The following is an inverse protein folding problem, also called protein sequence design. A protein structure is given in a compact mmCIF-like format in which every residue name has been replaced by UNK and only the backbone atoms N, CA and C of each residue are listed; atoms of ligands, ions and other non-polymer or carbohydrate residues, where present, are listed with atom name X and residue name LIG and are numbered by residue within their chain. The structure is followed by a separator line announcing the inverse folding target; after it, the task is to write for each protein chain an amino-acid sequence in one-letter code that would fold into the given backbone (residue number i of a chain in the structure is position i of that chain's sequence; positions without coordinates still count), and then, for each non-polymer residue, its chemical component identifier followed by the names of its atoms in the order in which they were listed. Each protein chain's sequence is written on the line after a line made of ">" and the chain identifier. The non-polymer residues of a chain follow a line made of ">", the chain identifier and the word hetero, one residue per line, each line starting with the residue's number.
data_IF_624958956517
#
_entry.id   IF_624958956517
#
_cell.length_a   1.000
_cell.length_b   1.000
_cell.length_c   1.000
_cell.angle_alpha   90.00
_cell.angle_beta   90.00
_cell.angle_gamma   90.00
#
_symmetry.space_group_name_H-M   'P 1'
#
loop_
_entity.id
_entity.type
_entity.pdbx_description
1 polymer ?
#
# COMPACT_ATOMS: atom_id res chain seq x y z
N UNK A 1 -58.31 9.08 10.51
CA UNK A 1 -57.72 9.83 11.55
C UNK A 1 -56.69 8.65 12.08
N UNK A 2 -55.43 8.28 11.32
CA UNK A 2 -54.64 7.16 12.25
C UNK A 2 -53.75 8.08 13.18
N UNK A 3 -53.34 7.78 14.44
CA UNK A 3 -52.83 8.19 15.35
C UNK A 3 -51.16 7.60 15.06
N UNK A 4 -50.13 8.40 14.51
CA UNK A 4 -48.69 7.75 15.09
C UNK A 4 -48.68 8.30 16.24
N UNK A 5 -48.99 7.36 17.30
CA UNK A 5 -47.87 7.43 19.01
C UNK A 5 -47.09 6.68 18.60
N UNK A 6 -45.85 7.10 18.66
CA UNK A 6 -44.43 6.43 19.43
C UNK A 6 -43.49 7.20 19.10
N UNK A 7 -43.14 7.92 20.35
CA UNK A 7 -41.98 8.93 20.25
C UNK A 7 -40.97 8.22 21.33
N UNK A 8 -40.04 7.67 20.27
CA UNK A 8 -39.38 6.80 20.52
C UNK A 8 -38.10 7.90 20.16
N UNK A 9 -38.01 8.61 21.90
CA UNK A 9 -36.21 8.97 22.09
C UNK A 9 -35.05 8.49 21.57
N UNK A 10 -34.81 8.64 20.15
CA UNK A 10 -33.91 8.58 19.41
C UNK A 10 -32.25 8.95 20.20
N UNK A 11 -31.58 7.97 21.16
CA UNK A 11 -30.34 9.03 20.96
C UNK A 11 -29.76 9.19 20.01
N UNK A 12 -29.20 11.31 20.75
CA UNK A 12 -28.94 11.82 19.38
C UNK A 12 -27.62 10.99 18.93
N UNK A 13 -27.23 10.64 17.38
CA UNK A 13 -26.85 10.30 16.77
C UNK A 13 -27.08 8.89 16.02
N UNK A 14 -27.88 8.35 16.75
CA UNK A 14 -28.68 7.53 15.88
C UNK A 14 -29.80 7.48 15.09
N UNK A 15 -29.69 6.91 14.35
CA UNK A 15 -30.87 6.93 12.99
C UNK A 15 -31.00 5.67 12.23
N UNK A 16 -32.84 5.40 12.23
CA UNK A 16 -32.78 3.79 11.90
C UNK A 16 -33.02 4.19 9.52
N UNK A 17 -32.92 3.36 9.11
CA UNK A 17 -32.86 3.55 7.97
C UNK A 17 -33.35 1.91 7.18
N UNK A 18 -33.07 1.91 5.89
CA UNK A 18 -33.90 0.67 5.69
C UNK A 18 -33.26 0.43 4.27
N UNK A 19 -32.26 -0.97 4.11
CA UNK A 19 -31.99 -1.25 2.45
C UNK A 19 -33.08 -1.13 1.74
N UNK A 20 -32.84 -1.79 0.14
CA UNK A 20 -33.62 -1.51 -1.14
C UNK A 20 -34.58 -2.90 -0.64
N UNK A 21 -34.21 -3.85 -0.13
CA UNK A 21 -34.51 -5.10 0.03
C UNK A 21 -35.70 -5.11 1.46
N UNK A 22 -36.22 -3.73 1.88
CA UNK A 22 -36.64 -3.95 3.15
C UNK A 22 -35.88 -4.22 4.54
N UNK A 23 -34.95 -4.59 4.49
CA UNK A 23 -33.81 -4.89 6.10
C UNK A 23 -33.63 -3.69 6.28
N UNK A 24 -34.16 -3.09 8.02
CA UNK A 24 -34.04 -2.46 8.72
C UNK A 24 -32.48 -2.45 9.13
N UNK A 25 -31.87 -1.15 9.01
CA UNK A 25 -30.57 -1.17 10.24
C UNK A 25 -30.87 0.31 10.79
N UNK A 26 -29.66 0.36 11.53
CA UNK A 26 -29.43 1.59 12.75
C UNK A 26 -27.83 2.05 12.11
N UNK A 27 -27.48 3.02 12.16
CA UNK A 27 -26.60 4.45 11.75
C UNK A 27 -26.75 4.71 13.09
N UNK A 28 -25.12 4.69 13.42
CA UNK A 28 -24.39 5.35 14.42
C UNK A 28 -23.54 6.90 14.03
N UNK A 29 -23.75 7.97 14.12
CA UNK A 29 -23.11 8.47 13.72
C UNK A 29 -22.42 9.71 15.09
N UNK A 30 -21.41 10.43 15.28
CA UNK A 30 -21.10 11.61 16.24
C UNK A 30 -20.65 12.81 15.72
N UNK A 31 -21.10 13.85 15.78
CA UNK A 31 -20.73 15.16 15.57
C UNK A 31 -19.72 15.37 16.65
N UNK A 32 -18.34 15.50 16.31
CA UNK A 32 -17.36 16.37 16.68
C UNK A 32 -16.11 17.52 16.08
N UNK A 33 -16.22 18.75 16.57
CA UNK A 33 -15.28 19.93 15.77
C UNK A 33 -15.94 20.19 14.68
N UNK A 34 -17.57 20.39 14.49
CA UNK A 34 -17.84 20.85 13.32
C UNK A 34 -18.30 19.60 11.92
N UNK A 35 -17.31 18.34 12.68
CA UNK A 35 -17.00 16.83 11.64
C UNK A 35 -18.58 16.05 11.69
N UNK A 36 -19.20 15.40 11.14
CA UNK A 36 -19.81 14.55 11.23
C UNK A 36 -19.10 12.92 11.11
N UNK A 37 -18.37 12.04 11.93
CA UNK A 37 -18.59 10.85 11.76
C UNK A 37 -19.21 9.82 11.76
N UNK A 38 -19.06 8.53 10.75
CA UNK A 38 -19.96 7.69 11.15
C UNK A 38 -19.00 6.73 11.76
N UNK A 39 -19.71 5.93 12.64
CA UNK A 39 -19.32 5.08 13.34
C UNK A 39 -19.73 3.29 13.03
N UNK A 40 -20.51 3.50 11.79
CA UNK A 40 -20.81 1.93 11.51
C UNK A 40 -22.55 1.93 11.24
N UNK A 41 -22.53 0.73 10.91
CA UNK A 41 -24.50 0.40 10.96
C UNK A 41 -24.44 -0.63 11.35
N UNK A 42 -25.62 -1.27 12.42
CA UNK A 42 -25.68 -1.85 13.11
C UNK A 42 -27.09 -2.83 13.15
N UNK A 43 -27.62 -3.80 13.58
CA UNK A 43 -28.35 -4.63 13.00
C UNK A 43 -30.10 -4.29 13.98
N UNK A 44 -29.63 -3.75 15.18
CA UNK A 44 -30.73 -3.52 16.29
C UNK A 44 -30.05 -1.86 16.31
N UNK A 45 -30.87 -0.82 16.79
CA UNK A 45 -31.27 0.58 17.44
C UNK A 45 -30.10 0.50 19.25
N UNK A 46 -30.30 -0.59 19.75
CA UNK A 46 -29.32 -1.00 21.15
C UNK A 46 -27.98 -0.47 20.87
N UNK A 47 -27.78 -1.84 19.70
CA UNK A 47 -26.13 -2.00 19.38
C UNK A 47 -25.09 -0.29 18.98
N UNK A 48 -26.48 0.33 17.94
CA UNK A 48 -25.83 1.67 17.28
C UNK A 48 -25.80 2.42 18.76
N UNK A 49 -26.65 2.59 19.59
CA UNK A 49 -26.73 3.37 20.51
C UNK A 49 -25.68 2.85 21.64
N UNK A 50 -25.12 2.22 22.01
CA UNK A 50 -24.08 1.32 22.85
C UNK A 50 -22.89 2.31 22.13
N UNK A 51 -22.22 1.99 20.52
CA UNK A 51 -21.27 2.56 20.22
C UNK A 51 -21.69 4.06 20.32
N UNK A 52 -22.52 4.64 20.13
CA UNK A 52 -22.27 6.17 20.26
C UNK A 52 -21.84 6.45 21.83
N UNK A 53 -22.58 6.10 22.29
CA UNK A 53 -22.05 5.98 23.81
C UNK A 53 -20.93 5.75 24.15
N UNK A 54 -20.22 4.62 24.07
CA UNK A 54 -19.19 4.99 24.37
C UNK A 54 -18.04 5.51 23.21
N UNK A 55 -18.77 5.78 21.95
CA UNK A 55 -17.40 6.45 21.13
C UNK A 55 -17.26 8.48 21.57
N UNK A 56 -18.82 8.44 22.16
CA UNK A 56 -18.43 9.90 23.14
C UNK A 56 -17.71 9.89 24.47
N UNK A 57 -17.83 8.78 25.07
CA UNK A 57 -16.96 8.60 26.58
C UNK A 57 -15.85 7.95 25.93
N UNK A 58 -15.07 7.78 25.07
CA UNK A 58 -13.55 7.76 24.62
C UNK A 58 -13.19 9.21 24.30
N UNK A 59 -14.35 10.23 23.22
CA UNK A 59 -13.36 11.63 23.19
C UNK A 59 -13.32 12.44 24.75
N UNK A 60 -13.95 11.76 25.50
CA UNK A 60 -14.45 12.69 26.87
C UNK A 60 -13.03 11.90 27.80
N UNK A 61 -12.09 11.17 27.64
CA UNK A 61 -11.46 9.78 28.46
C UNK A 61 -10.12 11.06 27.82
N UNK A 62 -9.14 11.94 28.44
CA UNK A 62 -7.80 11.96 27.94
C UNK A 62 -6.84 10.62 28.51
N UNK A 63 -7.09 9.67 29.33
CA UNK A 63 -6.00 8.55 29.76
C UNK A 63 -6.63 7.61 28.58
N UNK A 64 -7.23 7.75 27.31
CA UNK A 64 -7.30 6.76 26.14
C UNK A 64 -6.66 6.94 25.16
N UNK A 65 -5.41 6.03 25.13
CA UNK A 65 -4.24 6.38 23.76
C UNK A 65 -4.48 5.02 23.51
N UNK A 66 -3.67 5.16 21.94
CA UNK A 66 -3.53 3.93 21.10
C UNK A 66 -1.58 3.68 21.86
N UNK A 67 -1.60 2.18 21.58
CA UNK A 67 -2.69 1.45 21.36
C UNK A 67 -3.50 0.88 22.50
N UNK A 68 -3.09 0.74 23.35
CA UNK A 68 -3.64 0.59 24.70
C UNK A 68 -5.24 -0.12 24.62
N UNK A 69 -5.88 1.38 24.57
CA UNK A 69 -6.90 1.52 24.60
C UNK A 69 -8.27 0.05 23.48
N UNK A 70 -7.42 -0.31 22.70
CA UNK A 70 -7.86 -1.30 21.80
C UNK A 70 -8.38 -2.62 23.16
N UNK A 71 -7.82 -2.97 23.96
CA UNK A 71 -7.75 -3.96 25.15
C UNK A 71 -8.39 -3.79 26.54
N UNK A 72 -9.40 -2.35 26.18
CA UNK A 72 -9.79 -2.04 27.31
C UNK A 72 -11.27 -2.66 26.99
N UNK A 73 -12.22 -3.41 27.99
CA UNK A 73 -13.18 -3.73 27.49
C UNK A 73 -14.50 -2.88 27.12
N UNK A 74 -13.71 -1.47 27.75
CA UNK A 74 -15.26 -0.05 27.89
C UNK A 74 -15.19 -0.23 26.43
N UNK A 75 -14.11 -0.18 25.52
CA UNK A 75 -14.56 0.72 24.60
C UNK A 75 -14.67 -0.88 23.24
N UNK A 76 -14.73 -2.07 23.95
CA UNK A 76 -14.46 -3.13 22.55
C UNK A 76 -15.49 -3.33 21.55
N UNK A 77 -16.62 -2.28 22.20
CA UNK A 77 -17.85 -2.51 20.48
C UNK A 77 -17.66 -1.31 19.78
N UNK A 78 -16.68 -0.34 19.67
CA UNK A 78 -16.31 0.57 18.20
C UNK A 78 -15.14 -0.28 17.66
N UNK A 79 -15.72 -0.29 16.46
CA UNK A 79 -14.40 -0.65 15.59
C UNK A 79 -13.61 0.27 16.23
N UNK A 80 -12.41 -0.95 15.76
CA UNK A 80 -10.81 -0.46 15.83
C UNK A 80 -10.56 0.95 14.96
N UNK A 81 -10.89 0.56 13.74
CA UNK A 81 -9.97 1.57 12.89
C UNK A 81 -11.12 2.87 13.43
N UNK A 82 -12.36 3.05 13.76
CA UNK A 82 -13.30 4.02 14.35
C UNK A 82 -12.75 4.66 15.49
N UNK A 83 -12.20 3.51 16.70
CA UNK A 83 -11.13 4.67 17.63
C UNK A 83 -10.63 5.23 17.24
N UNK A 84 -9.46 4.79 16.08
CA UNK A 84 -8.39 5.19 15.25
C UNK A 84 -8.48 6.82 15.07
N UNK A 85 -9.92 6.90 13.98
CA UNK A 85 -10.04 8.11 13.69
C UNK A 85 -10.60 8.97 14.53
N UNK A 86 -11.40 8.54 15.66
CA UNK A 86 -12.09 9.51 17.06
C UNK A 86 -10.48 10.01 17.30
N UNK A 87 -9.52 9.01 18.11
CA UNK A 87 -8.54 9.60 19.06
C UNK A 87 -7.52 10.62 17.88
N UNK A 88 -7.30 9.51 16.54
CA UNK A 88 -6.53 11.00 15.80
C UNK A 88 -7.41 12.09 15.69
N UNK A 89 -8.67 12.36 15.19
CA UNK A 89 -8.86 13.92 15.36
C UNK A 89 -9.32 14.47 17.16
N UNK A 90 -9.36 13.46 18.20
CA UNK A 90 -9.23 14.07 19.61
C UNK A 90 -8.07 14.82 19.33
N UNK A 91 -6.79 14.56 19.07
CA UNK A 91 -5.42 14.53 19.40
C UNK A 91 -4.52 15.45 18.69
N UNK A 92 -4.80 15.24 17.19
CA UNK A 92 -4.26 16.11 16.50
C UNK A 92 -5.04 17.34 15.52
N UNK A 93 -6.43 17.15 15.86
CA UNK A 93 -7.47 18.01 15.23
C UNK A 93 -7.68 18.04 13.50
N UNK A 94 -7.13 16.73 13.44
CA UNK A 94 -7.29 16.65 12.00
C UNK A 94 -8.23 15.31 11.74
N UNK A 95 -9.03 15.20 11.38
CA UNK A 95 -10.78 13.92 10.77
C UNK A 95 -9.33 13.73 8.95
N UNK A 96 -9.23 12.27 9.54
CA UNK A 96 -9.14 11.38 8.38
C UNK A 96 -10.08 10.14 8.21
N UNK A 97 -10.16 9.45 6.92
CA UNK A 97 -10.89 8.94 6.77
C UNK A 97 -10.57 7.61 7.16
N UNK A 98 -9.69 7.18 7.44
CA UNK A 98 -8.68 5.85 7.37
C UNK A 98 -7.84 5.66 8.82
N UNK A 99 -7.78 4.41 9.09
CA UNK A 99 -7.13 4.43 10.64
C UNK A 99 -5.37 4.68 10.61
N UNK A 100 -5.88 6.16 10.21
CA UNK A 100 -4.60 6.59 10.54
C UNK A 100 -4.09 7.82 11.67
N UNK A 101 -3.37 7.55 12.70
CA UNK A 101 -2.73 8.64 13.79
C UNK A 101 -1.09 9.40 13.68
N UNK A 102 -1.49 10.95 13.49
CA UNK A 102 -0.35 11.49 13.36
C UNK A 102 0.55 11.10 14.78
N UNK A 103 2.02 11.11 14.40
CA UNK A 103 2.25 10.56 15.76
C UNK A 103 3.83 11.89 15.74
N UNK A 104 3.83 12.91 14.54
CA UNK A 104 4.94 13.99 14.96
C UNK A 104 4.84 14.56 13.49
N UNK A 105 5.37 15.45 13.25
CA UNK A 105 5.83 16.45 11.67
C UNK A 105 6.52 15.44 10.89
N UNK A 106 6.77 14.17 11.40
CA UNK A 106 8.12 13.52 10.10
C UNK A 106 6.49 12.35 9.22
N UNK A 107 5.98 11.75 10.39
CA UNK A 107 5.80 10.87 9.99
C UNK A 107 3.99 9.95 10.64
N UNK A 108 3.15 9.05 10.14
CA UNK A 108 2.43 9.00 11.00
C UNK A 108 2.09 7.19 11.13
N UNK A 109 1.25 6.67 11.86
CA UNK A 109 0.69 5.49 12.11
C UNK A 109 -0.38 4.94 10.83
N UNK A 110 -0.33 3.72 10.50
CA UNK A 110 -1.91 3.02 10.17
C UNK A 110 -1.95 1.84 10.99
N UNK A 111 -3.09 1.84 11.58
CA UNK A 111 -3.35 0.85 12.24
C UNK A 111 -4.48 -0.13 11.04
N UNK A 112 -3.49 -1.37 10.51
CA UNK A 112 -3.94 -2.49 9.51
C UNK A 112 -4.81 -3.28 10.56
N UNK A 113 -4.63 -3.38 11.70
CA UNK A 113 -5.62 -4.25 12.93
C UNK A 113 -4.96 -3.46 14.45
N UNK A 114 -5.74 -3.54 15.20
CA UNK A 114 -5.12 -3.51 17.07
C UNK A 114 -3.86 -3.78 17.41
N UNK A 115 -3.19 -4.85 16.56
CA UNK A 115 -1.90 -5.40 16.39
C UNK A 115 -0.90 -4.88 15.43
N UNK A 116 -1.63 -4.65 14.60
CA UNK A 116 -0.53 -4.21 13.48
C UNK A 116 -0.64 -2.85 12.80
N UNK A 117 0.53 -2.02 13.33
CA UNK A 117 1.11 -0.99 13.17
C UNK A 117 2.29 -0.76 11.51
N UNK A 118 1.54 0.02 10.88
CA UNK A 118 2.04 0.34 9.82
C UNK A 118 3.09 1.96 9.59
N UNK A 119 4.18 2.11 9.80
CA UNK A 119 5.12 3.42 9.68
C UNK A 119 4.94 4.04 8.24
N UNK A 120 4.32 5.31 8.04
CA UNK A 120 4.78 6.17 6.97
C UNK A 120 5.36 7.49 6.96
N UNK A 121 6.35 8.11 6.04
CA UNK A 121 6.60 9.27 5.66
C UNK A 121 5.05 9.90 5.61
N UNK A 122 5.24 11.38 6.17
CA UNK A 122 4.01 12.12 6.21
C UNK A 122 3.48 12.79 4.41
N UNK A 123 4.41 12.60 3.60
CA UNK A 123 4.22 12.75 2.35
C UNK A 123 3.13 12.03 1.49
N UNK A 124 2.89 10.32 2.36
CA UNK A 124 1.93 9.46 1.91
C UNK A 124 0.47 10.00 2.62
N UNK A 125 0.95 10.73 3.09
CA UNK A 125 -0.97 11.13 4.02
C UNK A 125 -2.00 11.47 3.26
N UNK A 126 -1.58 12.16 2.36
CA UNK A 126 -2.39 12.81 1.67
C UNK A 126 -3.09 11.50 0.62
N UNK A 127 -2.22 10.47 0.39
CA UNK A 127 -2.65 9.21 -0.42
C UNK A 127 -3.40 8.35 0.80
N UNK A 128 -2.80 8.20 1.29
CA UNK A 128 -3.64 6.74 2.70
C UNK A 128 -4.75 7.29 3.25
N UNK A 129 -5.01 8.88 2.95
CA UNK A 129 -5.90 9.24 3.86
C UNK A 129 -7.24 8.88 3.16
N UNK A 130 -7.46 8.72 1.94
CA UNK A 130 -8.53 8.25 1.09
C UNK A 130 -8.15 6.77 0.52
N UNK A 131 -7.15 6.04 0.71
CA UNK A 131 -7.03 4.64 -0.02
C UNK A 131 -6.90 3.72 1.36
N UNK A 132 -7.66 2.90 1.59
CA UNK A 132 -8.10 2.07 2.42
C UNK A 132 -7.03 1.00 2.16
N UNK A 133 -5.77 0.57 2.82
CA UNK A 133 -4.89 -0.79 2.94
C UNK A 133 -5.55 -1.66 3.24
N UNK A 134 -5.64 -3.01 1.98
CA UNK A 134 -5.81 -4.18 2.44
C UNK A 134 -5.07 -4.79 2.51
N UNK A 135 -4.97 -6.15 2.78
CA UNK A 135 -4.18 -7.31 3.25
C UNK A 135 -4.41 -8.84 2.17
N UNK A 136 -4.21 -9.22 1.75
CA UNK A 136 -4.28 -10.61 1.04
C UNK A 136 -3.25 -11.83 0.84
N UNK A 137 -2.87 -12.28 1.00
CA UNK A 137 -1.89 -13.61 1.09
C UNK A 137 -0.28 -13.03 1.62
N UNK A 138 -1.17 -12.40 2.84
CA UNK A 138 0.86 -11.41 2.90
C UNK A 138 0.71 -10.12 2.71
N UNK A 139 0.08 -9.95 1.63
CA UNK A 139 0.66 -8.72 0.50
C UNK A 139 -0.15 -7.71 0.88
N UNK A 140 0.26 -6.51 0.99
CA UNK A 140 -0.41 -5.11 1.54
C UNK A 140 -0.74 -4.23 0.24
N UNK A 141 -2.31 -3.74 -0.35
CA UNK A 141 -2.63 -3.22 -1.03
C UNK A 141 -3.21 -2.14 -1.03
N UNK A 142 -3.48 -1.15 -1.85
CA UNK A 142 -4.78 -0.48 -1.90
C UNK A 142 -5.35 -0.86 -3.62
N UNK A 143 -6.62 -0.58 -3.31
CA UNK A 143 -7.72 -0.25 -4.29
C UNK A 143 -7.60 0.79 -5.02
N UNK A 144 -7.11 1.19 -6.19
CA UNK A 144 -7.00 2.42 -6.98
C UNK A 144 -7.27 2.34 -8.60
N UNK A 145 -8.66 2.57 -9.08
CA UNK A 145 -9.15 2.92 -10.28
C UNK A 145 -9.88 1.27 -10.23
N UNK A 146 -9.99 0.85 -9.59
CA UNK A 146 -10.46 -0.79 -9.44
C UNK A 146 -9.55 -1.85 -9.83
N UNK A 147 -8.00 -1.35 -9.47
CA UNK A 147 -6.79 -2.32 -9.71
C UNK A 147 -6.08 -2.06 -8.10
N UNK A 148 -5.48 -3.21 -8.06
CA UNK A 148 -5.14 -3.30 -6.33
C UNK A 148 -4.03 -3.34 -6.83
N UNK A 149 -3.05 -1.95 -6.60
CA UNK A 149 -2.00 -1.76 -6.33
C UNK A 149 -0.94 -2.23 -4.99
N UNK A 150 -0.06 -2.98 -4.99
CA UNK A 150 0.96 -3.30 -4.40
C UNK A 150 1.27 -2.25 -3.19
N UNK A 151 1.67 -1.53 -1.85
CA UNK A 151 2.25 -0.63 -1.08
C UNK A 151 3.41 -0.70 -1.32
N UNK A 152 4.04 -2.12 -2.08
CA UNK A 152 5.79 -1.61 -2.54
C UNK A 152 5.87 -0.84 -3.63
N UNK A 153 4.95 -1.00 -4.86
CA UNK A 153 5.02 -0.27 -5.70
C UNK A 153 5.11 1.39 -5.54
N UNK A 154 4.95 1.92 -4.74
CA UNK A 154 5.54 3.06 -4.34
C UNK A 154 6.92 3.86 -4.26
N UNK A 155 7.60 2.76 -4.26
CA UNK A 155 9.20 2.51 -3.24
C UNK A 155 9.85 2.02 -4.75
N UNK A 156 9.20 1.98 -6.51
CA UNK A 156 9.60 1.10 -7.50
C UNK A 156 9.92 -0.22 -7.28
N UNK A 157 9.05 -0.74 -6.27
CA UNK A 157 9.41 -2.40 -6.11
C UNK A 157 8.59 -3.10 -6.94
N UNK A 158 8.69 -4.09 -7.66
CA UNK A 158 7.84 -5.11 -8.63
C UNK A 158 7.01 -5.91 -7.87
N UNK A 159 6.19 -6.07 -8.18
CA UNK A 159 4.89 -7.30 -7.35
C UNK A 159 5.54 -8.80 -7.17
N UNK A 160 6.57 -8.97 -7.97
CA UNK A 160 7.61 -10.53 -7.96
C UNK A 160 8.21 -9.97 -7.04
N UNK A 161 9.01 -9.10 -6.34
CA UNK A 161 10.02 -8.69 -6.04
C UNK A 161 10.15 -9.67 -4.50
N UNK A 162 11.02 -10.21 -4.42
CA UNK A 162 11.56 -11.14 -2.89
C UNK A 162 12.46 -9.79 -1.90
N UNK A 163 11.97 -10.36 -0.59
CA UNK A 163 12.39 -9.29 0.11
C UNK A 163 13.42 -10.18 0.81
N UNK A 164 15.01 -9.08 0.77
CA UNK A 164 16.20 -10.37 0.78
C UNK A 164 17.33 -10.17 -0.50
N UNK A 165 16.58 -10.14 -1.52
CA UNK A 165 17.16 -10.61 -2.96
C UNK A 165 16.47 -9.11 -3.40
N UNK A 166 15.34 -8.30 -4.09
CA UNK A 166 15.24 -7.69 -4.86
C UNK A 166 15.22 -5.71 -4.07
N UNK A 167 14.83 -6.14 -2.76
CA UNK A 167 14.23 -4.92 -1.65
C UNK A 167 14.54 -5.44 -0.38
N UNK A 168 14.99 -4.60 0.22
CA UNK A 168 15.33 -4.99 1.97
C UNK A 168 14.46 -3.92 2.61
N UNK A 169 14.68 -4.36 3.90
CA UNK A 169 14.21 -3.26 5.07
C UNK A 169 15.80 -2.95 5.88
N UNK A 170 15.80 -2.10 5.59
CA UNK A 170 17.07 -1.41 6.63
C UNK A 170 17.66 -1.67 8.01
N UNK A 171 16.20 -1.46 8.58
CA UNK A 171 15.98 -1.39 10.19
C UNK A 171 15.68 -2.89 10.68
N UNK A 172 15.52 -3.90 9.61
CA UNK A 172 14.93 -5.42 9.56
C UNK A 172 13.29 -5.33 9.67
N UNK A 173 12.77 -4.08 9.97
CA UNK A 173 10.92 -3.60 10.67
C UNK A 173 10.47 -3.77 9.09
N UNK A 174 9.66 -4.90 8.75
CA UNK A 174 9.12 -4.49 7.39
C UNK A 174 7.37 -3.86 7.19
N UNK A 175 7.19 -3.71 8.79
CA UNK A 175 6.12 -2.83 8.85
C UNK A 175 6.72 -0.87 8.96
N UNK A 176 7.86 -0.75 8.95
CA UNK A 176 8.32 0.06 9.12
C UNK A 176 8.63 0.80 7.35
N UNK A 177 7.41 1.16 6.69
CA UNK A 177 7.28 1.30 5.53
C UNK A 177 7.89 3.06 4.80
N UNK A 178 8.49 3.87 5.80
CA UNK A 178 8.98 4.92 5.61
C UNK A 178 10.03 5.03 4.46
N UNK A 179 10.18 5.68 4.06
CA UNK A 179 11.42 5.49 2.49
C UNK A 179 12.45 5.54 3.03
N UNK A 180 13.14 5.85 3.51
CA UNK A 180 14.62 5.79 4.71
C UNK A 180 15.05 4.05 5.24
N UNK A 181 13.74 3.39 5.33
CA UNK A 181 13.47 1.97 5.70
C UNK A 181 13.38 0.73 4.20
N UNK A 182 13.07 1.45 3.35
CA UNK A 182 12.75 0.57 2.44
C UNK A 182 13.29 0.89 0.91
N UNK A 183 14.64 -0.01 0.90
CA UNK A 183 15.51 -0.25 -0.25
C UNK A 183 15.45 -0.58 -1.09
N UNK A 184 15.41 -0.43 -2.29
CA UNK A 184 14.83 -1.53 -3.40
C UNK A 184 16.54 -2.00 -3.90
N UNK A 185 16.78 -2.68 -4.51
CA UNK A 185 18.45 -3.44 -4.02
C UNK A 185 18.10 -3.90 -5.59
N UNK A 186 17.03 -4.42 -6.83
CA UNK A 186 17.24 -4.33 -8.42
C UNK A 186 15.74 -3.51 -8.69
N UNK A 187 16.02 -2.44 -9.14
CA UNK A 187 15.30 -1.87 -9.34
C UNK A 187 14.63 -1.78 -11.07
N UNK A 188 15.88 -2.60 -11.97
CA UNK A 188 15.49 -2.83 -13.08
C UNK A 188 14.44 -4.11 -13.69
N UNK A 189 13.71 -3.72 -14.76
CA UNK A 189 13.38 -4.95 -14.86
C UNK A 189 14.42 -5.85 -15.78
N UNK A 190 14.85 -7.14 -14.92
CA UNK A 190 15.16 -8.53 -15.66
C UNK A 190 16.54 -8.31 -15.34
N UNK A 191 16.83 -7.57 -14.00
CA UNK A 191 17.89 -6.91 -13.37
C UNK A 191 18.29 -7.78 -12.38
N UNK A 192 19.22 -8.47 -12.24
CA UNK A 192 19.33 -9.21 -10.99
C UNK A 192 21.18 -9.33 -10.51
N UNK A 193 21.13 -8.25 -9.36
CA UNK A 193 22.39 -8.41 -8.28
C UNK A 193 23.40 -9.75 -7.98
N UNK A 194 24.47 -10.30 -8.24
CA UNK A 194 25.16 -11.27 -7.81
C UNK A 194 25.88 -10.40 -7.25
N UNK A 195 26.64 -11.19 -5.88
CA UNK A 195 27.61 -10.67 -5.08
C UNK A 195 28.23 -12.10 -5.10
N UNK A 196 29.46 -12.07 -5.77
CA UNK A 196 30.53 -13.65 -5.39
C UNK A 196 31.64 -12.58 -4.73
N UNK A 197 31.55 -13.08 -3.29
CA UNK A 197 32.50 -13.08 -2.45
C UNK A 197 32.94 -10.92 -2.53
N UNK A 198 31.90 -10.52 -2.67
CA UNK A 198 32.34 -8.85 -2.50
C UNK A 198 32.81 -8.18 -4.31
N UNK A 199 32.68 -9.29 -5.09
CA UNK A 199 32.70 -8.77 -6.40
C UNK A 199 31.12 -8.46 -6.66
N UNK A 200 30.76 -7.41 -7.28
CA UNK A 200 29.31 -7.53 -7.40
C UNK A 200 29.42 -7.45 -8.95
N UNK A 201 28.65 -7.98 -9.55
CA UNK A 201 28.17 -8.13 -10.74
C UNK A 201 26.73 -8.19 -10.72
N UNK A 202 25.98 -7.38 -12.52
CA UNK A 202 24.81 -7.94 -12.81
C UNK A 202 24.20 -9.16 -13.74
N UNK A 203 23.19 -9.77 -13.41
CA UNK A 203 22.79 -10.46 -14.32
C UNK A 203 21.30 -10.12 -14.76
N UNK A 204 21.45 -10.19 -16.62
CA UNK A 204 20.32 -10.09 -17.37
C UNK A 204 19.50 -11.16 -17.60
N UNK A 205 18.17 -11.11 -17.47
CA UNK A 205 17.39 -12.35 -17.92
C UNK A 205 16.01 -11.69 -18.74
N UNK A 206 15.57 -12.17 -19.86
CA UNK A 206 14.12 -12.08 -20.68
C UNK A 206 13.18 -13.37 -20.06
N UNK A 207 12.45 -13.21 -19.40
CA UNK A 207 10.84 -14.57 -19.64
C UNK A 207 10.13 -14.13 -21.00
N UNK A 208 10.69 -15.39 -21.91
CA UNK A 208 9.84 -15.47 -23.13
C UNK A 208 9.73 -17.06 -23.28
N UNK A 209 8.86 -17.82 -22.57
CA UNK A 209 8.13 -19.23 -23.10
C UNK A 209 9.41 -19.71 -21.97
N UNK A 210 10.13 -19.14 -21.21
CA UNK A 210 11.50 -19.32 -20.54
C UNK A 210 12.42 -18.55 -19.84
N UNK A 211 13.20 -18.90 -19.32
CA UNK A 211 14.22 -17.38 -19.03
C UNK A 211 15.49 -18.07 -20.03
N UNK A 212 15.52 -16.66 -21.09
CA UNK A 212 16.82 -16.66 -21.13
C UNK A 212 17.75 -15.93 -20.68
N UNK A 213 19.62 -15.98 -20.49
CA UNK A 213 20.17 -15.33 -19.69
C UNK A 213 20.80 -14.23 -20.93
N UNK A 214 20.53 -13.41 -20.95
CA UNK A 214 21.34 -12.39 -21.85
C UNK A 214 22.51 -12.36 -22.01
N UNK A 215 23.47 -11.58 -20.44
CA UNK A 215 24.55 -11.49 -20.39
C UNK A 215 24.85 -10.86 -18.74
N UNK A 216 26.09 -10.88 -18.80
CA UNK A 216 26.21 -10.97 -17.25
C UNK A 216 27.06 -9.41 -17.02
N UNK A 217 26.93 -8.55 -16.31
CA UNK A 217 27.77 -7.08 -16.64
C UNK A 217 28.49 -6.05 -15.41
N UNK A 218 28.84 -5.37 -15.64
CA UNK A 218 29.79 -5.01 -14.47
C UNK A 218 29.19 -3.76 -13.86
N UNK A 219 28.21 -3.27 -14.52
CA UNK A 219 27.17 -2.12 -14.03
C UNK A 219 25.94 -2.47 -14.38
N UNK A 220 24.53 -2.00 -13.12
CA UNK A 220 23.72 -1.77 -13.59
C UNK A 220 22.89 -1.28 -14.72
N UNK A 221 23.65 -0.35 -14.85
CA UNK A 221 23.21 0.50 -15.97
C UNK A 221 23.13 -0.51 -17.35
N UNK A 222 24.27 -1.03 -17.60
CA UNK A 222 24.86 -1.88 -18.82
C UNK A 222 23.84 -2.82 -19.01
N UNK A 223 23.19 -3.27 -17.56
CA UNK A 223 22.79 -4.52 -17.64
C UNK A 223 20.97 -4.18 -17.74
N UNK A 224 20.77 -3.07 -17.53
CA UNK A 224 19.81 -2.77 -17.63
C UNK A 224 18.96 -2.23 -19.36
N UNK A 225 20.15 -1.62 -19.57
CA UNK A 225 20.07 -1.16 -21.10
C UNK A 225 20.49 -2.85 -22.05
N UNK A 226 20.81 -3.90 -21.64
CA UNK A 226 20.80 -4.93 -21.89
C UNK A 226 19.55 -6.19 -22.40
N UNK A 227 19.06 -5.68 -20.96
CA UNK A 227 17.37 -5.70 -20.79
C UNK A 227 16.53 -5.55 -21.93
N UNK A 228 17.00 -3.85 -22.37
CA UNK A 228 15.71 -3.27 -23.22
C UNK A 228 16.47 -3.56 -24.56
N UNK A 229 17.68 -3.79 -25.08
CA UNK A 229 18.06 -4.29 -25.94
C UNK A 229 17.42 -5.56 -26.14
N UNK A 230 17.53 -6.41 -25.62
CA UNK A 230 16.88 -7.92 -25.41
C UNK A 230 15.17 -7.50 -25.79
N UNK A 231 14.65 -6.91 -25.23
CA UNK A 231 13.09 -6.53 -25.66
C UNK A 231 13.43 -6.39 -26.92
N UNK A 232 13.82 -5.30 -27.64
CA UNK A 232 14.28 -4.86 -28.98
C UNK A 232 13.90 -5.70 -29.63
N UNK A 233 15.24 -6.75 -29.71
CA UNK A 233 15.49 -7.91 -30.49
C UNK A 233 14.49 -8.99 -30.50
N UNK A 234 13.81 -8.87 -28.91
CA UNK A 234 12.63 -10.03 -29.52
C UNK A 234 11.44 -9.62 -30.17
N UNK A 235 11.24 -8.31 -29.91
CA UNK A 235 9.94 -7.02 -30.71
C UNK A 235 10.15 -7.56 -32.65
N UNK A 236 11.50 -6.97 -32.76
CA UNK A 236 12.00 -7.13 -34.03
C UNK A 236 12.02 -8.94 -34.92
N UNK A 237 12.21 -9.99 -33.68
CA UNK A 237 11.56 -11.42 -34.03
C UNK A 237 10.39 -11.61 -33.92
N UNK A 238 9.25 -10.60 -34.24
CA UNK A 238 7.80 -10.94 -34.08
C UNK A 238 7.36 -11.38 -32.98
N UNK A 239 7.83 -10.92 -31.52
CA UNK A 239 6.89 -11.34 -30.23
C UNK A 239 6.38 -10.37 -29.98
N UNK A 240 5.01 -10.33 -29.95
CA UNK A 240 4.26 -9.53 -29.34
C UNK A 240 4.03 -9.08 -28.06
N UNK A 241 4.47 -10.37 -27.28
CA UNK A 241 4.45 -9.47 -25.91
C UNK A 241 4.97 -8.64 -25.09
N UNK A 242 4.27 -7.84 -24.65
CA UNK A 242 4.59 -6.27 -24.12
C UNK A 242 5.42 -6.60 -23.04
N UNK A 243 6.86 -6.07 -22.80
CA UNK A 243 7.33 -6.02 -21.75
C UNK A 243 7.81 -4.33 -21.36
N UNK A 244 7.82 -4.19 -20.00
CA UNK A 244 8.04 -2.76 -19.76
C UNK A 244 9.79 -2.64 -19.78
N UNK A 245 10.22 -1.40 -20.38
CA UNK A 245 11.51 -0.48 -20.85
C UNK A 245 11.94 -0.49 -19.53
N UNK A 246 13.26 -0.41 -19.57
CA UNK A 246 13.86 0.04 -18.35
C UNK A 246 14.36 1.52 -18.63
N UNK A 247 13.85 2.99 -17.65
CA UNK A 247 14.36 4.19 -17.65
C UNK A 247 15.95 4.22 -16.78
N UNK A 248 16.67 4.52 -17.64
CA UNK A 248 18.00 4.72 -16.53
C UNK A 248 18.15 6.39 -16.47
N UNK A 249 17.76 6.75 -15.20
CA UNK A 249 18.05 8.55 -14.79
C UNK A 249 19.20 8.62 -14.96
N UNK A 250 19.41 10.28 -15.26
CA UNK A 250 20.71 10.87 -15.59
C UNK A 250 21.81 10.22 -16.27
N UNK A 251 21.25 9.36 -17.12
CA UNK A 251 21.84 8.82 -18.92
C UNK A 251 21.69 9.97 -19.77
N UNK A 252 22.24 10.47 -20.52
CA UNK A 252 22.10 11.21 -21.92
C UNK A 252 21.99 10.29 -22.88
N UNK A 253 20.97 10.21 -24.18
CA UNK A 253 20.67 9.99 -25.07
C UNK A 253 21.87 8.97 -25.74
N UNK A 254 22.95 10.51 -25.69
CA UNK A 254 24.08 9.33 -26.45
C UNK A 254 24.61 8.58 -26.09
N UNK A 255 25.26 8.92 -24.52
CA UNK A 255 25.69 7.92 -23.96
C UNK A 255 24.89 6.48 -23.86
N UNK A 256 23.39 6.63 -23.56
CA UNK A 256 22.31 5.45 -23.52
C UNK A 256 22.52 4.69 -24.93
N UNK A 257 23.19 5.46 -26.28
CA UNK A 257 23.20 4.68 -27.46
C UNK A 257 24.51 4.49 -27.73
N UNK A 258 25.41 5.02 -27.39
CA UNK A 258 27.24 4.38 -27.07
C UNK A 258 27.00 2.99 -26.50
N UNK A 259 26.18 2.94 -25.10
CA UNK A 259 26.45 2.06 -24.53
C UNK A 259 25.48 0.55 -24.74
N UNK A 260 24.43 1.01 -25.89
CA UNK A 260 23.28 -0.20 -26.48
C UNK A 260 24.31 -0.79 -27.31
N UNK A 261 24.65 0.05 -28.01
CA UNK A 261 25.38 -0.61 -29.43
C UNK A 261 26.86 -1.00 -29.22
N UNK A 262 27.40 -1.03 -28.33
CA UNK A 262 28.21 -1.92 -27.54
C UNK A 262 27.89 -3.20 -27.25
N UNK A 263 26.74 -3.11 -26.34
CA UNK A 263 26.41 -4.51 -25.80
C UNK A 263 26.63 -5.22 -26.64
N UNK A 264 26.59 -6.65 -26.21
CA UNK A 264 26.43 -7.92 -27.24
C UNK A 264 25.46 -8.71 -26.09
N UNK A 265 24.45 -9.31 -26.52
CA UNK A 265 23.30 -9.81 -26.35
C UNK A 265 23.79 -11.34 -26.49
N UNK A 266 23.38 -12.49 -25.39
CA UNK A 266 23.92 -13.87 -25.21
C UNK A 266 23.62 -14.85 -26.64
N UNK A 267 24.43 -15.63 -27.39
CA UNK A 267 24.22 -16.50 -28.44
C UNK A 267 23.07 -17.24 -28.01
N UNK A 268 22.69 -17.63 -27.07
CA UNK A 268 21.80 -18.79 -26.84
C UNK A 268 20.48 -17.92 -27.17
N UNK A 269 20.27 -16.51 -26.72
CA UNK A 269 19.12 -15.91 -26.93
C UNK A 269 18.83 -15.47 -28.79
N UNK A 270 19.90 -14.73 -29.13
CA UNK A 270 19.61 -14.64 -30.67
C UNK A 270 19.53 -16.30 -31.27
N UNK A 271 20.23 -17.56 -30.98
CA UNK A 271 19.81 -18.23 -31.59
C UNK A 271 18.43 -18.84 -31.58
N UNK A 272 17.79 -18.54 -30.25
CA UNK A 272 16.32 -18.65 -30.07
C UNK A 272 14.93 -17.57 -30.80
N UNK A 273 15.85 -16.61 -30.99
CA UNK A 273 14.80 -15.58 -31.90
C UNK A 273 15.29 -16.01 -33.46
N UNK A 274 15.99 -16.54 -33.63
CA UNK A 274 16.24 -17.12 -35.06
C UNK A 274 17.23 -15.67 -35.77
N UNK A 275 17.89 -14.87 -34.87
CA UNK A 275 18.48 -14.15 -35.49
C UNK A 275 20.40 -14.02 -35.10
N UNK A 276 20.74 -15.30 -34.86
CA UNK A 276 22.03 -15.81 -34.56
C UNK A 276 23.02 -16.13 -36.28
#
# INVERSE_FOLDING_TARGET
>A
MIHFQGDWHMASGVYKAQKKDGTVYYRANIHYHAKHVSLGSYATQSEAAEVYTKARALLADPSATLPHVFFQQEYAVIPYDKIVILLNFRDNGMYLGTPIYLKSTHYFVYYLSPEIELKFDNDDLFYYSSHRILRRGGHLYTNDYGMQVSLLSRYGIKNYAVAGTDYEFVNGDPTDLRYANVRNINPYYGVSRIDNNGRISYLTRIHINGNYQIGIYNSETEAAIAYNKAVDLAKAAGNDKKYPANYIAGLSASEYAEIYTRITVSHAYRKYLGIA
#
